data_IF_588924357531
#
_entry.id   IF_588924357531
#
_cell.length_a   1.000
_cell.length_b   1.000
_cell.length_c   1.000
_cell.angle_alpha   90.00
_cell.angle_beta   90.00
_cell.angle_gamma   90.00
#
_symmetry.space_group_name_H-M   'P 1'
#
loop_
_entity.id
_entity.type
_entity.pdbx_description
1 polymer ?
#
# COMPACT_ATOMS: atom_id res chain seq x y z
N UNK A 1 -7.57 -13.05 -0.39
CA UNK A 1 -5.72 -12.63 -0.39
C UNK A 1 -5.79 -13.79 -1.74
N UNK A 2 -5.08 -13.19 -3.04
CA UNK A 2 -4.41 -13.57 -4.24
C UNK A 2 -3.37 -14.24 -3.98
N UNK A 3 -3.60 -14.93 -2.94
CA UNK A 3 -2.29 -16.72 -2.65
C UNK A 3 -0.79 -15.39 -2.19
N UNK A 4 -0.10 -16.43 -0.96
CA UNK A 4 1.46 -16.23 -0.91
C UNK A 4 2.65 -15.72 -2.17
N UNK A 5 2.43 -16.24 -3.16
CA UNK A 5 3.46 -15.91 -4.33
C UNK A 5 3.16 -14.52 -4.75
N UNK A 6 2.53 -14.32 -4.73
CA UNK A 6 2.29 -12.86 -4.88
C UNK A 6 3.15 -11.58 -3.67
N UNK A 7 2.51 -11.79 -2.51
CA UNK A 7 3.24 -11.43 -1.88
C UNK A 7 4.93 -11.68 -0.95
N UNK A 8 5.36 -13.16 -1.77
CA UNK A 8 6.49 -13.62 -1.77
C UNK A 8 7.64 -13.10 -3.22
N UNK A 9 8.66 -12.57 -2.03
CA UNK A 9 9.69 -11.87 -2.59
C UNK A 9 9.50 -10.08 -3.31
N UNK A 10 8.75 -9.98 -3.68
CA UNK A 10 7.64 -8.48 -4.05
C UNK A 10 7.81 -7.25 -2.60
N UNK A 11 8.24 -7.52 -1.63
CA UNK A 11 8.02 -6.65 -0.97
C UNK A 11 9.16 -5.05 -0.93
N UNK A 12 9.95 -5.55 -1.13
CA UNK A 12 11.10 -4.44 -1.39
C UNK A 12 10.77 -3.44 -2.81
N UNK A 13 9.77 -4.11 -3.59
CA UNK A 13 9.61 -3.65 -5.19
C UNK A 13 8.07 -2.54 -4.63
N UNK A 14 7.57 -2.83 -4.02
CA UNK A 14 6.48 -1.74 -3.10
C UNK A 14 5.44 -2.18 -3.94
N UNK A 15 5.22 -3.13 -5.08
CA UNK A 15 4.10 -3.51 -5.76
C UNK A 15 2.51 -3.72 -5.53
N UNK A 16 3.15 -4.65 -4.28
CA UNK A 16 1.89 -5.71 -3.38
C UNK A 16 0.69 -5.28 -3.50
N UNK A 17 0.88 -4.00 -3.08
CA UNK A 17 -0.11 -2.72 -2.62
C UNK A 17 -1.35 -2.77 -3.77
N UNK A 18 -0.52 -2.78 -5.21
CA UNK A 18 -1.48 -1.86 -6.17
C UNK A 18 -1.60 -3.66 -6.90
N UNK A 19 -1.48 -4.34 -6.91
CA UNK A 19 -1.70 -5.80 -7.31
C UNK A 19 -2.71 -6.34 -6.35
N UNK A 20 -2.27 -6.04 -5.27
CA UNK A 20 -3.42 -6.76 -4.15
C UNK A 20 -4.86 -6.11 -4.79
N UNK A 21 -4.90 -4.80 -4.88
CA UNK A 21 -6.00 -3.95 -4.67
C UNK A 21 -6.94 -4.35 -6.07
N UNK A 22 -5.90 -4.72 -7.16
CA UNK A 22 -6.50 -4.69 -8.59
C UNK A 22 -7.36 -5.58 -8.72
N UNK A 23 -6.29 -7.04 -7.96
CA UNK A 23 -7.00 -8.19 -8.13
C UNK A 23 -8.04 -8.51 -7.16
N UNK A 24 -8.27 -7.64 -6.07
CA UNK A 24 -9.40 -7.87 -4.95
C UNK A 24 -10.68 -7.32 -5.94
N UNK A 25 -10.56 -6.35 -6.71
CA UNK A 25 -11.71 -6.05 -7.49
C UNK A 25 -11.95 -6.88 -9.06
N UNK A 26 -11.02 -7.04 -9.89
CA UNK A 26 -11.65 -7.85 -10.24
C UNK A 26 -11.91 -9.50 -10.45
N UNK A 27 -11.05 -9.82 -9.09
CA UNK A 27 -11.34 -11.15 -8.77
C UNK A 27 -11.18 -11.29 -7.15
N UNK A 28 -12.33 -10.98 -6.54
CA UNK A 28 -12.45 -10.92 -4.89
C UNK A 28 -12.35 -12.19 -4.46
N UNK A 29 -11.51 -12.60 -3.28
CA UNK A 29 -11.46 -13.89 -2.79
C UNK A 29 -12.66 -14.48 -1.59
N UNK A 30 -13.16 -15.64 -1.95
CA UNK A 30 -14.06 -16.14 -1.09
C UNK A 30 -14.84 -15.19 0.04
N UNK A 31 -13.72 -15.00 0.94
CA UNK A 31 -14.37 -14.09 2.27
C UNK A 31 -14.82 -13.13 1.87
N UNK A 32 -14.45 -12.05 0.96
CA UNK A 32 -14.70 -11.03 0.45
C UNK A 32 -16.21 -11.14 -0.11
N UNK A 33 -16.23 -12.12 -0.81
CA UNK A 33 -17.61 -12.79 -1.55
C UNK A 33 -19.02 -12.63 -0.64
N UNK A 34 -18.44 -13.75 0.63
CA UNK A 34 -18.96 -13.80 1.51
C UNK A 34 -19.56 -12.61 2.45
N UNK A 35 -18.55 -11.62 2.35
CA UNK A 35 -18.99 -10.35 3.20
C UNK A 35 -19.76 -9.31 1.99
N UNK A 36 -20.24 -9.79 0.68
CA UNK A 36 -21.20 -9.45 -0.11
C UNK A 36 -20.09 -8.58 -1.18
N UNK A 37 -19.26 -8.54 -1.17
CA UNK A 37 -17.82 -8.16 -2.58
C UNK A 37 -18.69 -9.16 -3.83
N UNK A 38 -18.50 -7.91 -4.75
CA UNK A 38 -18.70 -8.70 -6.23
C UNK A 38 -17.64 -8.18 -7.23
N UNK A 39 -16.83 -9.01 -7.89
CA UNK A 39 -15.75 -8.28 -9.30
C UNK A 39 -16.88 -6.87 -9.91
N UNK A 40 -15.58 -6.17 -10.00
CA UNK A 40 -16.19 -4.76 -10.41
C UNK A 40 -15.33 -4.28 -11.86
N UNK A 41 -15.92 -3.73 -12.44
CA UNK A 41 -14.89 -2.68 -13.06
C UNK A 41 -14.28 -1.67 -12.63
N UNK A 42 -13.16 -1.42 -12.25
CA UNK A 42 -12.23 -0.08 -11.84
C UNK A 42 -12.69 1.25 -12.95
N UNK A 43 -13.76 2.26 -12.06
CA UNK A 43 -13.77 3.33 -12.47
C UNK A 43 -12.50 4.52 -11.85
N UNK A 44 -12.92 5.22 -12.12
CA UNK A 44 -12.23 6.80 -11.62
C UNK A 44 -11.71 6.47 -10.17
N UNK A 45 -12.67 6.37 -9.37
CA UNK A 45 -12.93 6.59 -7.89
C UNK A 45 -12.13 5.66 -7.72
N UNK A 46 -11.96 4.31 -7.90
CA UNK A 46 -10.75 3.61 -8.15
C UNK A 46 -9.80 3.57 -7.85
N UNK A 47 -9.47 3.97 -9.19
CA UNK A 47 -7.86 4.37 -9.59
C UNK A 47 -7.15 5.47 -9.11
N UNK A 48 -8.14 6.73 -8.65
CA UNK A 48 -7.89 7.60 -7.45
C UNK A 48 -7.39 7.37 -5.99
N UNK A 49 -8.68 6.27 -5.45
CA UNK A 49 -8.25 5.57 -4.75
C UNK A 49 -7.02 5.00 -4.45
N UNK A 50 -6.65 3.94 -5.27
CA UNK A 50 -5.39 3.41 -5.56
C UNK A 50 -3.69 4.09 -5.37
N UNK A 51 -4.14 5.36 -6.53
CA UNK A 51 -2.94 6.34 -6.27
C UNK A 51 -2.51 6.89 -5.07
N UNK A 52 -4.05 7.27 -4.36
CA UNK A 52 -4.01 8.47 -2.95
C UNK A 52 -3.04 7.49 -2.09
N UNK A 53 -3.91 5.98 -1.84
CA UNK A 53 -3.25 4.99 -0.82
C UNK A 53 -2.08 4.47 -0.90
N UNK A 54 -1.52 3.96 -2.15
CA UNK A 54 -0.17 3.60 -2.46
C UNK A 54 0.94 4.29 -2.51
N UNK A 55 0.76 6.14 -3.37
CA UNK A 55 1.52 6.52 -3.26
C UNK A 55 1.39 7.67 -2.79
N UNK A 56 0.57 8.46 -2.47
CA UNK A 56 0.52 9.81 -1.83
C UNK A 56 0.33 10.07 -0.73
N UNK A 57 -0.37 8.93 0.30
CA UNK A 57 -0.13 9.12 2.06
C UNK A 57 1.00 8.42 1.93
N UNK A 58 1.58 7.26 1.78
CA UNK A 58 2.70 7.22 2.18
C UNK A 58 3.84 8.37 2.10
N UNK A 59 3.94 8.97 0.98
CA UNK A 59 5.04 9.74 0.49
C UNK A 59 4.60 11.00 1.65
N UNK A 60 3.38 11.59 2.02
CA UNK A 60 3.04 12.39 2.84
C UNK A 60 3.32 12.11 4.48
N UNK A 61 2.74 11.01 4.76
CA UNK A 61 2.56 10.57 6.00
C UNK A 61 4.28 9.55 6.40
N UNK A 62 5.04 9.00 5.20
CA UNK A 62 6.41 8.83 6.06
C UNK A 62 6.98 10.33 6.87
N UNK A 63 7.35 10.96 5.48
CA UNK A 63 8.30 12.09 6.30
C UNK A 63 7.52 12.73 7.44
N UNK A 64 6.37 12.96 7.59
CA UNK A 64 5.56 13.42 8.60
C UNK A 64 5.94 12.84 10.06
N UNK A 65 5.99 11.81 9.89
CA UNK A 65 6.07 10.86 10.69
C UNK A 65 7.76 10.43 11.33
N UNK A 66 8.44 10.71 10.04
CA UNK A 66 9.73 11.24 10.35
C UNK A 66 10.30 12.07 11.46
N UNK A 67 9.84 13.35 10.78
CA UNK A 67 9.66 14.44 11.52
C UNK A 67 9.27 14.60 12.81
N UNK A 68 8.29 13.75 13.49
CA UNK A 68 7.91 13.19 14.62
C UNK A 68 9.09 12.99 15.31
N UNK A 69 9.63 11.68 15.21
CA UNK A 69 10.93 11.05 15.46
C UNK A 69 11.86 11.59 15.46
N UNK A 70 12.67 12.56 14.99
CA UNK A 70 13.64 13.48 14.88
C UNK A 70 13.46 14.19 16.25
N UNK A 71 11.70 14.97 15.82
CA UNK A 71 11.33 15.79 17.28
C UNK A 71 11.83 15.01 18.79
N UNK A 72 11.03 13.80 19.02
CA UNK A 72 11.66 12.97 19.52
C UNK A 72 12.74 12.39 20.35
N UNK A 73 13.94 12.61 19.19
CA UNK A 73 15.16 11.99 19.38
C UNK A 73 15.48 10.74 19.19
N UNK A 74 14.60 10.49 18.23
CA UNK A 74 14.48 8.87 18.37
C UNK A 74 15.66 8.70 16.62
N UNK A 75 15.32 9.55 16.00
CA UNK A 75 16.12 9.53 14.47
C UNK A 75 17.16 10.59 14.63
N UNK A 76 18.49 10.37 14.60
CA UNK A 76 19.64 11.08 14.14
C UNK A 76 19.74 11.91 13.15
N UNK A 77 20.51 12.87 12.83
CA UNK A 77 20.93 13.46 11.61
C UNK A 77 22.04 13.22 10.90
N UNK A 78 21.53 11.97 9.90
CA UNK A 78 22.39 11.53 9.01
C UNK A 78 22.04 9.69 9.03
N UNK A 79 21.03 9.37 10.30
CA UNK A 79 20.77 8.15 10.40
C UNK A 79 20.21 7.62 8.88
N UNK A 80 19.60 8.20 8.63
CA UNK A 80 18.84 7.93 7.02
C UNK A 80 19.71 7.93 5.69
N UNK A 81 20.90 8.56 5.80
CA UNK A 81 22.09 8.90 4.70
C UNK A 81 22.52 7.63 4.02
N UNK A 82 22.14 7.57 2.76
CA UNK A 82 22.57 6.03 1.58
C UNK A 82 24.06 6.29 1.59
N UNK A 83 25.11 5.32 1.16
CA UNK A 83 26.13 5.37 1.32
C UNK A 83 26.53 6.25 0.13
#
# INVERSE_FOLDING_TARGET
MNGPPVASGMGTCGLVGQIGLYTGWVAPSEAAVNAGAAPIVPGAAEWLGLILICFVLPALLAPAINTLCRRAGWVKDGDLKLA
#
